data_IF_974419904555
#
_entry.id   IF_974419904555
#
_cell.length_a   1.000
_cell.length_b   1.000
_cell.length_c   1.000
_cell.angle_alpha   90.00
_cell.angle_beta   90.00
_cell.angle_gamma   90.00
#
_symmetry.space_group_name_H-M   'P 1'
#
loop_
_entity.id
_entity.type
_entity.pdbx_description
1 polymer ?
#
# COMPACT_ATOMS: atom_id res chain seq x y z
N UNK A 1 -8.18 -6.58 -1.36
CA UNK A 1 -8.17 -7.37 -0.37
C UNK A 1 -7.32 -8.73 -0.36
N UNK A 2 -7.25 -9.31 -2.12
CA UNK A 2 -6.58 -10.94 -2.55
C UNK A 2 -5.18 -10.47 -2.39
N UNK A 3 -4.58 -9.60 -2.60
CA UNK A 3 -3.04 -9.00 -2.11
C UNK A 3 -2.34 -10.04 -1.45
N UNK A 4 -2.64 -9.59 -0.19
CA UNK A 4 -2.69 -9.78 1.14
C UNK A 4 -2.12 -11.46 1.51
N UNK A 5 -4.08 -12.04 1.27
CA UNK A 5 -4.47 -12.85 1.65
C UNK A 5 -3.45 -14.07 0.63
N UNK A 6 -3.21 -13.65 -0.61
CA UNK A 6 -2.11 -14.28 -1.31
C UNK A 6 -1.06 -14.61 -0.76
N UNK A 7 -0.44 -13.30 -0.06
CA UNK A 7 0.95 -13.70 0.88
C UNK A 7 0.76 -14.37 1.93
N UNK A 8 0.11 -14.01 2.42
CA UNK A 8 -0.72 -15.42 4.05
C UNK A 8 -0.20 -16.77 3.35
N UNK A 9 -1.59 -16.91 2.29
CA UNK A 9 -0.85 -18.28 1.92
C UNK A 9 0.46 -18.79 1.76
N UNK A 10 0.73 -18.40 0.79
CA UNK A 10 2.41 -18.52 0.15
C UNK A 10 3.48 -18.45 1.21
N UNK A 11 3.08 -17.95 2.56
CA UNK A 11 4.02 -17.95 3.45
C UNK A 11 3.29 -19.55 4.45
N UNK A 12 2.78 -19.77 4.01
CA UNK A 12 1.97 -21.21 5.18
C UNK A 12 1.52 -20.27 6.46
N UNK A 13 0.90 -19.12 6.79
CA UNK A 13 0.16 -18.13 7.69
C UNK A 13 -1.09 -18.53 7.87
N UNK A 14 -1.73 -18.91 8.64
CA UNK A 14 -3.11 -18.77 9.36
C UNK A 14 -3.70 -17.27 8.68
N UNK A 15 -4.49 -17.13 8.25
CA UNK A 15 -5.27 -15.74 7.60
C UNK A 15 -6.21 -15.30 9.25
N UNK A 16 -5.43 -13.86 9.64
CA UNK A 16 -6.46 -13.34 10.96
C UNK A 16 -7.67 -13.11 10.55
N UNK A 17 -8.58 -12.82 9.26
CA UNK A 17 -9.47 -12.39 9.57
C UNK A 17 -10.55 -13.53 9.74
N UNK A 18 -11.53 -12.67 10.94
CA UNK A 18 -12.64 -13.03 11.19
C UNK A 18 -13.79 -13.45 10.47
N UNK A 19 -14.73 -14.44 10.25
CA UNK A 19 -15.80 -14.49 9.32
C UNK A 19 -17.05 -13.83 9.68
N UNK A 20 -16.79 -12.73 10.73
CA UNK A 20 -17.74 -11.46 10.83
C UNK A 20 -17.23 -10.16 11.08
N UNK A 21 -18.05 -9.40 9.95
CA UNK A 21 -17.24 -7.93 9.84
C UNK A 21 -17.51 -7.43 11.14
N UNK A 22 -16.27 -6.85 11.84
CA UNK A 22 -15.86 -6.04 12.69
C UNK A 22 -15.64 -6.58 13.82
N UNK A 23 -15.42 -7.69 13.42
CA UNK A 23 -14.65 -8.43 14.74
C UNK A 23 -13.52 -8.78 14.52
N UNK A 24 -12.79 -8.71 14.94
CA UNK A 24 -10.94 -8.63 15.27
C UNK A 24 -10.57 -9.52 16.26
N UNK A 25 -9.07 -10.17 16.17
CA UNK A 25 -8.35 -10.81 17.45
C UNK A 25 -7.84 -9.71 18.23
N UNK A 26 -7.28 -8.54 17.56
CA UNK A 26 -6.34 -7.56 18.42
C UNK A 26 -7.77 -6.52 19.09
N UNK A 27 -7.69 -6.47 20.21
CA UNK A 27 -8.48 -5.85 20.83
C UNK A 27 -8.10 -4.26 20.56
N UNK A 28 -6.76 -3.69 20.32
CA UNK A 28 -6.44 -2.13 19.97
C UNK A 28 -7.32 -2.10 18.42
N UNK A 29 -7.31 -2.45 17.45
CA UNK A 29 -8.02 -2.93 16.22
C UNK A 29 -9.74 -3.37 16.39
N UNK A 30 -9.87 -4.16 17.48
CA UNK A 30 -11.35 -3.92 17.94
C UNK A 30 -12.04 -2.89 18.48
N UNK A 31 -11.04 -2.19 19.23
CA UNK A 31 -11.44 -1.19 20.30
C UNK A 31 -11.71 0.43 19.05
N UNK A 32 -10.35 0.61 18.10
CA UNK A 32 -10.55 1.32 16.80
C UNK A 32 -11.61 1.32 16.15
N UNK A 33 -12.24 -0.12 15.64
CA UNK A 33 -12.99 -0.17 14.84
C UNK A 33 -14.47 0.34 15.61
N UNK A 34 -14.51 0.02 16.86
CA UNK A 34 -15.53 0.86 17.01
C UNK A 34 -15.91 1.90 17.34
N UNK A 35 -14.78 2.69 17.85
CA UNK A 35 -14.57 4.06 17.95
C UNK A 35 -15.06 4.80 17.12
N UNK A 36 -14.26 4.04 15.78
CA UNK A 36 -14.47 4.95 14.25
C UNK A 36 -15.94 4.53 13.58
N UNK A 37 -16.28 3.32 13.61
CA UNK A 37 -18.31 3.05 13.46
C UNK A 37 -18.70 4.14 14.47
N UNK A 38 -18.64 4.20 15.81
CA UNK A 38 -19.63 5.07 16.53
C UNK A 38 -19.58 6.15 15.51
N UNK A 39 -18.21 7.25 15.32
CA UNK A 39 -17.87 8.56 15.07
C UNK A 39 -18.89 8.68 13.80
N UNK A 40 -18.42 7.25 12.31
CA UNK A 40 -18.34 7.73 11.61
C UNK A 40 -20.34 7.79 11.21
N UNK A 41 -21.16 7.17 12.01
CA UNK A 41 -22.45 7.03 12.06
C UNK A 41 -22.73 8.26 12.94
N UNK A 42 -22.64 9.69 13.02
CA UNK A 42 -23.05 10.66 13.51
C UNK A 42 -23.56 11.32 12.07
N UNK A 43 -22.55 11.52 11.32
CA UNK A 43 -23.30 12.27 9.74
C UNK A 43 -22.19 11.76 8.20
N UNK A 44 -22.37 12.31 7.36
CA UNK A 44 -22.06 12.35 6.15
C UNK A 44 -20.02 13.19 6.49
N UNK A 45 -20.56 13.89 7.10
CA UNK A 45 -19.09 14.33 7.06
C UNK A 45 -18.15 13.52 8.15
N UNK A 46 -18.81 13.18 9.49
CA UNK A 46 -17.96 12.29 10.34
C UNK A 46 -17.58 10.92 9.86
N UNK A 47 -18.11 10.16 8.71
CA UNK A 47 -18.05 9.02 7.94
C UNK A 47 -16.84 9.88 7.29
N UNK A 48 -16.91 10.68 6.40
CA UNK A 48 -15.20 11.24 5.15
C UNK A 48 -14.05 11.40 6.52
N UNK A 49 -13.92 11.98 7.59
CA UNK A 49 -13.21 12.09 8.57
C UNK A 49 -13.07 10.88 9.49
N UNK A 50 -13.59 9.99 9.38
CA UNK A 50 -13.28 8.40 9.72
C UNK A 50 -12.76 7.78 8.39
N UNK A 51 -13.14 8.22 7.52
CA UNK A 51 -12.39 7.60 5.71
C UNK A 51 -10.99 8.12 5.67
N UNK A 52 -10.41 9.55 6.04
CA UNK A 52 -9.66 10.00 6.22
C UNK A 52 -8.74 9.53 7.04
N UNK A 53 -9.06 9.27 8.36
CA UNK A 53 -8.46 8.84 9.37
C UNK A 53 -8.14 7.20 9.48
N UNK A 54 -9.04 6.52 8.49
CA UNK A 54 -8.46 4.87 8.24
C UNK A 54 -6.98 4.98 7.16
N UNK A 55 -7.24 5.88 6.27
CA UNK A 55 -5.91 6.16 5.48
C UNK A 55 -4.47 6.94 6.20
N UNK A 56 -4.83 7.46 6.57
CA UNK A 56 -3.66 8.01 7.49
C UNK A 56 -3.08 6.87 8.49
N UNK A 57 -3.87 6.22 9.36
CA UNK A 57 -3.51 4.91 9.69
C UNK A 57 -2.98 4.12 9.09
N UNK A 58 -3.07 3.90 7.97
CA UNK A 58 -2.38 2.67 6.83
C UNK A 58 -1.57 3.39 6.46
N UNK A 59 -0.97 4.52 6.12
CA UNK A 59 -0.11 5.27 5.76
C UNK A 59 1.15 5.08 6.62
N UNK A 60 1.16 5.55 7.84
CA UNK A 60 1.92 5.73 8.75
C UNK A 60 2.61 3.35 8.97
N UNK A 61 1.40 3.09 8.96
CA UNK A 61 1.71 1.63 9.50
C UNK A 61 2.60 1.08 8.04
N UNK A 62 2.27 1.27 6.90
CA UNK A 62 2.63 0.74 5.92
C UNK A 62 4.26 1.09 5.77
N UNK A 63 4.54 2.82 6.03
CA UNK A 63 5.40 3.03 5.93
C UNK A 63 6.46 2.21 6.95
N UNK A 64 5.98 2.27 8.16
CA UNK A 64 6.33 1.42 9.45
C UNK A 64 7.32 -0.23 8.36
N UNK A 65 6.10 -0.53 8.10
CA UNK A 65 6.30 -2.07 7.59
C UNK A 65 7.32 -2.43 6.28
N UNK A 66 7.41 -1.42 4.92
CA UNK A 66 8.40 -1.29 4.01
C UNK A 66 9.47 -1.07 4.85
N UNK A 67 10.04 -0.10 6.28
CA UNK A 67 11.09 0.14 7.25
C UNK A 67 11.99 -1.48 7.56
N UNK A 68 11.13 -1.83 8.17
CA UNK A 68 11.34 -2.57 8.96
C UNK A 68 11.28 -4.36 8.63
N UNK A 69 10.83 -4.60 7.30
CA UNK A 69 11.06 -5.73 6.17
C UNK A 69 12.29 -5.65 5.65
N UNK A 70 12.66 -6.83 5.37
CA UNK A 70 13.74 -7.39 4.04
C UNK A 70 12.89 -8.44 3.37
N UNK A 71 11.96 -8.53 3.29
CA UNK A 71 11.58 -9.43 2.14
C UNK A 71 10.56 -8.78 1.13
N UNK A 72 11.40 -8.73 0.01
CA UNK A 72 11.14 -7.73 -1.13
C UNK A 72 9.72 -8.24 -1.62
N UNK A 73 9.15 -9.16 -1.73
CA UNK A 73 7.83 -9.47 -2.30
C UNK A 73 6.95 -8.39 -1.26
N UNK A 74 6.98 -8.55 -0.01
CA UNK A 74 6.23 -7.55 0.75
C UNK A 74 6.26 -5.98 0.97
N UNK A 75 7.69 -6.14 0.20
CA UNK A 75 7.75 -4.37 0.09
C UNK A 75 7.51 -4.25 -0.89
N UNK A 76 7.29 -4.87 -2.02
CA UNK A 76 6.46 -4.38 -3.32
C UNK A 76 5.23 -4.27 -3.09
N UNK A 77 4.97 -5.30 -1.88
CA UNK A 77 2.93 -5.21 -1.56
C UNK A 77 2.62 -4.12 -0.91
N UNK A 78 3.29 -3.76 0.61
CA UNK A 78 2.99 -2.82 1.10
C UNK A 78 3.27 -1.37 -0.15
N UNK A 79 4.33 -1.76 -0.59
CA UNK A 79 4.41 0.37 -1.78
C UNK A 79 3.31 -0.24 -2.46
N UNK A 80 2.48 -0.48 -3.13
CA UNK A 80 0.88 -0.61 -3.95
C UNK A 80 0.32 -0.47 -2.94
N UNK A 81 -0.04 -0.48 -1.66
CA UNK A 81 -0.90 -0.16 -0.56
C UNK A 81 -0.70 0.93 -0.30
N UNK A 82 0.33 1.22 0.04
CA UNK A 82 0.94 2.65 0.64
C UNK A 82 -0.02 3.83 -0.67
N UNK A 83 0.80 2.99 -1.99
CA UNK A 83 0.07 3.94 -2.95
C UNK A 83 -1.28 4.73 -2.87
N UNK A 84 -2.16 2.98 -2.59
CA UNK A 84 -3.45 3.22 -3.04
C UNK A 84 -4.25 4.07 -1.88
N UNK A 85 -3.21 4.01 -0.25
CA UNK A 85 -3.68 4.34 0.94
C UNK A 85 -3.43 6.31 0.62
N UNK A 86 -2.62 6.52 0.26
CA UNK A 86 -2.18 7.89 -0.14
C UNK A 86 -3.69 8.59 -1.24
N UNK A 87 -3.95 7.86 -2.75
CA UNK A 87 -5.31 8.16 -3.44
C UNK A 87 -6.40 8.34 -2.82
N UNK A 88 -6.78 7.44 -1.81
CA UNK A 88 -8.11 7.50 -1.05
C UNK A 88 -8.21 8.72 0.32
N UNK A 89 -7.01 8.92 0.90
CA UNK A 89 -6.62 9.97 1.59
C UNK A 89 -6.96 11.07 0.90
N UNK A 90 -6.05 11.55 -0.50
CA UNK A 90 -6.42 13.02 -1.52
C UNK A 90 -8.18 12.94 -1.61
N UNK A 91 -8.62 11.17 -1.83
CA UNK A 91 -10.29 11.58 -2.04
C UNK A 91 -11.09 12.33 -0.80
N UNK A 92 -10.97 11.48 0.65
CA UNK A 92 -11.51 12.30 0.95
C UNK A 92 -10.93 13.29 1.74
N UNK A 93 -9.80 13.57 1.59
CA UNK A 93 -10.01 15.18 1.61
C UNK A 93 -10.30 16.44 0.86
N UNK A 94 -10.69 16.07 -0.97
CA UNK A 94 -11.35 16.33 -1.84
C UNK A 94 -13.00 16.83 -1.40
N UNK A 95 -13.23 15.36 -0.88
CA UNK A 95 -14.68 15.32 -0.33
C UNK A 95 -14.84 16.28 0.56
N UNK A 96 -14.25 16.49 2.06
CA UNK A 96 -13.92 16.99 3.47
C UNK A 96 -13.90 18.22 2.54
N UNK A 97 -13.54 18.99 2.04
CA UNK A 97 -13.10 20.65 1.54
C UNK A 97 -14.66 20.45 0.66
N UNK A 98 -15.12 19.95 -0.21
CA UNK A 98 -16.82 20.52 -0.90
C UNK A 98 -17.67 20.41 -0.06
N UNK A 99 -16.95 19.72 1.83
CA UNK A 99 -18.20 20.24 2.70
C UNK A 99 -17.89 21.43 3.81
N UNK A 100 -16.55 22.56 2.84
CA UNK A 100 -16.14 22.82 4.13
C UNK A 100 -15.34 22.70 4.96
N UNK A 101 -14.60 21.64 5.11
CA UNK A 101 -14.21 21.05 6.11
C UNK A 101 -13.00 20.95 5.82
N UNK A 102 -11.83 20.36 6.61
CA UNK A 102 -10.13 20.65 6.67
C UNK A 102 -10.22 19.28 6.92
N UNK A 103 -9.36 18.28 7.15
CA UNK A 103 -8.98 17.26 7.72
C UNK A 103 -7.31 17.34 7.89
N UNK A 104 -6.86 17.13 9.53
CA UNK A 104 -5.72 17.18 10.52
C UNK A 104 -5.09 15.70 10.81
N UNK A 105 -3.87 15.94 10.24
CA UNK A 105 -3.20 13.97 10.37
C UNK A 105 -3.11 14.42 11.42
N UNK A 106 -3.16 12.80 12.24
CA UNK A 106 -3.41 12.45 13.46
C UNK A 106 -2.13 11.54 13.63
N UNK A 107 -1.84 10.40 12.18
CA UNK A 107 -0.75 9.53 12.80
C UNK A 107 0.74 10.12 11.53
N UNK A 108 0.43 10.14 10.58
CA UNK A 108 1.53 11.00 9.37
C UNK A 108 2.09 12.29 10.55
N UNK A 109 2.87 12.71 9.61
CA UNK A 109 3.40 14.24 10.16
C UNK A 109 2.82 15.49 8.92
N UNK A 110 2.87 16.27 9.60
CA UNK A 110 2.03 17.63 8.26
C UNK A 110 2.80 17.76 7.29
N UNK A 111 3.81 17.66 7.24
CA UNK A 111 4.77 17.56 6.16
C UNK A 111 4.65 16.62 5.00
N UNK A 112 4.66 15.31 5.54
CA UNK A 112 3.90 14.37 4.58
C UNK A 112 2.67 14.36 4.14
N UNK A 113 1.67 14.92 5.34
CA UNK A 113 0.30 15.30 4.56
C UNK A 113 -0.05 16.19 3.34
N UNK A 114 0.99 17.45 3.68
CA UNK A 114 0.89 18.38 2.76
C UNK A 114 1.40 17.95 1.46
N UNK A 115 2.49 16.99 1.74
CA UNK A 115 3.15 16.57 0.36
C UNK A 115 2.28 15.67 -0.37
N UNK A 116 1.95 14.67 0.17
CA UNK A 116 1.24 13.63 -0.37
C UNK A 116 -0.54 14.44 -0.80
N UNK A 117 -0.74 15.79 -0.15
CA UNK A 117 -1.47 16.70 -0.89
C UNK A 117 -1.55 17.16 -1.99
N UNK A 118 -0.36 17.92 -2.31
CA UNK A 118 0.06 18.61 -3.81
C UNK A 118 0.70 17.53 -4.56
N UNK A 119 0.32 16.25 -4.11
CA UNK A 119 1.66 15.43 -5.42
C UNK A 119 -0.32 14.94 -5.93
N UNK A 120 -0.46 16.10 -7.40
CA UNK A 120 -1.74 15.71 -8.11
C UNK A 120 -1.86 14.26 -9.06
N UNK A 121 -0.92 14.19 -9.66
CA UNK A 121 -0.64 13.10 -10.67
C UNK A 121 -0.15 12.16 -11.20
N UNK A 122 -0.57 11.14 -10.08
CA UNK A 122 -0.33 9.97 -10.87
C UNK A 122 -1.38 8.78 -11.23
N UNK A 123 -1.11 8.87 -12.34
CA UNK A 123 -2.06 7.92 -13.89
C UNK A 123 -1.46 6.84 -13.25
N UNK A 124 -2.70 6.06 -12.55
CA UNK A 124 -2.28 4.69 -12.26
C UNK A 124 -2.18 3.14 -13.54
N UNK A 125 -2.01 4.26 -14.99
CA UNK A 125 -1.37 3.83 -15.57
C UNK A 125 0.32 3.87 -15.29
N UNK A 126 0.90 2.65 -14.95
CA UNK A 126 2.11 2.62 -15.06
C UNK A 126 2.29 2.50 -17.72
N UNK A 127 3.00 3.75 -17.18
CA UNK A 127 2.65 4.05 -18.88
C UNK A 127 4.70 4.17 -18.86
N UNK A 128 5.37 3.52 -17.81
CA UNK A 128 6.76 3.34 -18.19
C UNK A 128 6.59 1.39 -18.66
N UNK A 129 6.67 1.42 -20.09
CA UNK A 129 6.70 -0.24 -20.57
C UNK A 129 8.12 -0.80 -19.89
N UNK A 130 7.87 -0.91 -18.96
CA UNK A 130 8.79 -2.26 -18.04
C UNK A 130 9.73 -1.40 -16.64
N UNK A 131 10.15 -2.05 -15.83
CA UNK A 131 10.11 -1.39 -14.42
C UNK A 131 12.14 -2.36 -14.60
N UNK A 132 12.98 -1.66 -14.96
CA UNK A 132 14.61 -1.83 -14.34
C UNK A 132 14.90 -2.17 -12.92
N UNK A 133 15.15 -3.29 -12.60
CA UNK A 133 15.48 -3.48 -11.31
C UNK A 133 17.40 -4.02 -11.22
N UNK A 134 18.01 -2.95 -10.71
CA UNK A 134 19.47 -3.15 -10.47
C UNK A 134 20.18 -4.14 -9.48
N UNK A 135 20.33 -5.58 -9.76
CA UNK A 135 20.72 -6.36 -8.41
C UNK A 135 22.44 -5.79 -7.94
N UNK A 136 22.13 -5.48 -7.13
CA UNK A 136 23.50 -5.20 -6.15
C UNK A 136 24.34 -5.98 -5.90
N UNK A 137 24.24 -7.42 -5.66
CA UNK A 137 24.73 -9.04 -5.46
C UNK A 137 24.47 -9.84 -6.05
N UNK A 138 24.97 -10.76 -6.87
CA UNK A 138 24.57 -12.28 -7.64
C UNK A 138 24.03 -13.07 -6.69
N UNK A 139 23.61 -13.19 -5.13
CA UNK A 139 22.93 -13.90 -4.35
C UNK A 139 21.58 -13.24 -5.20
N UNK A 140 21.14 -11.98 -4.95
CA UNK A 140 20.10 -11.21 -5.02
C UNK A 140 19.61 -11.61 -6.72
N UNK A 141 20.90 -11.31 -7.81
CA UNK A 141 20.28 -11.96 -9.23
C UNK A 141 19.84 -12.99 -9.33
N UNK A 142 20.22 -14.21 -9.10
CA UNK A 142 20.11 -15.32 -8.87
C UNK A 142 18.54 -15.45 -8.49
N UNK A 143 18.30 -15.02 -7.29
CA UNK A 143 16.48 -15.05 -7.27
C UNK A 143 15.51 -14.79 -7.94
N UNK A 144 16.26 -12.83 -8.47
CA UNK A 144 15.08 -12.44 -9.41
C UNK A 144 15.64 -13.11 -10.79
N UNK A 145 16.29 -13.75 -11.13
CA UNK A 145 16.03 -14.98 -12.10
C UNK A 145 15.11 -15.99 -12.30
N UNK A 146 15.04 -16.69 -10.75
CA UNK A 146 13.68 -17.34 -10.80
C UNK A 146 12.41 -16.58 -10.70
N UNK A 147 12.31 -16.09 -10.49
CA UNK A 147 11.37 -14.88 -10.67
C UNK A 147 10.91 -14.44 -12.33
N UNK A 148 11.85 -14.19 -12.63
CA UNK A 148 11.77 -13.31 -14.50
C UNK A 148 11.31 -14.69 -14.94
N UNK A 149 11.72 -16.10 -14.18
CA UNK A 149 11.13 -17.46 -14.79
C UNK A 149 9.77 -17.61 -14.78
N UNK A 150 9.33 -17.41 -13.58
CA UNK A 150 8.07 -18.20 -13.10
C UNK A 150 7.02 -16.53 -14.11
N UNK A 151 7.39 -15.38 -13.74
CA UNK A 151 6.47 -14.71 -14.73
C UNK A 151 6.83 -15.02 -16.22
N UNK A 152 7.38 -15.46 -16.91
CA UNK A 152 7.68 -16.21 -18.07
C UNK A 152 6.73 -17.00 -18.51
N UNK A 153 6.46 -18.02 -17.23
CA UNK A 153 5.82 -18.97 -17.65
C UNK A 153 3.84 -18.89 -17.28
N UNK A 154 4.18 -17.52 -16.42
CA UNK A 154 2.59 -16.94 -16.38
C UNK A 154 2.20 -16.17 -17.35
N UNK A 155 3.20 -15.95 -18.56
CA UNK A 155 2.88 -15.36 -19.77
C UNK A 155 3.17 -13.35 -19.71
N UNK A 156 4.02 -13.22 -18.63
CA UNK A 156 4.41 -11.99 -18.69
C UNK A 156 5.46 -12.24 -18.75
N UNK A 157 5.51 -10.63 -19.83
CA UNK A 157 7.17 -10.18 -20.71
C UNK A 157 8.32 -9.73 -19.96
N UNK A 158 9.40 -11.12 -19.41
CA UNK A 158 10.13 -10.58 -18.64
C UNK A 158 11.66 -11.32 -19.17
N UNK A 159 12.52 -10.17 -18.96
CA UNK A 159 14.24 -10.78 -19.73
C UNK A 159 15.39 -10.34 -18.48
N UNK A 160 16.23 -11.09 -18.90
CA UNK A 160 17.64 -10.65 -18.27
C UNK A 160 17.97 -9.93 -19.29
N UNK A 161 18.99 -8.51 -18.77
CA UNK A 161 19.44 -7.97 -19.13
C UNK A 161 21.26 -7.96 -18.53
N UNK A 162 21.44 -8.31 -19.93
CA UNK A 162 23.22 -8.23 -19.72
C UNK A 162 24.00 -6.54 -19.71
N UNK A 163 25.41 -6.42 -18.86
CA UNK A 163 25.41 -4.70 -18.16
C UNK A 163 25.58 -4.37 -20.18
N UNK A 164 26.19 -5.28 -20.96
CA UNK A 164 26.25 -4.55 -22.25
C UNK A 164 25.14 -3.91 -23.27
N UNK A 165 23.94 -4.88 -23.25
CA UNK A 165 22.85 -4.61 -23.43
C UNK A 165 21.93 -3.37 -22.76
N UNK A 166 22.54 -3.19 -21.26
CA UNK A 166 21.76 -2.18 -20.53
C UNK A 166 22.57 -0.76 -20.87
N UNK A 167 23.92 -0.88 -21.54
CA UNK A 167 24.76 0.18 -21.86
C UNK A 167 24.17 0.70 -23.15
N UNK A 168 23.20 0.48 -23.68
CA UNK A 168 22.75 0.55 -25.33
C UNK A 168 20.98 0.51 -25.27
N UNK A 169 20.53 0.84 -23.61
CA UNK A 169 19.41 1.43 -23.78
C UNK A 169 19.02 2.42 -23.54
#
# INVERSE_FOLDING_TARGET
MDALLRKINSFGLSDPVLPRRGEFYSDELQSLYRDLVAKGKQSYIDSLEVGATVEDIDICDFMMAIETTNNLALKTSYEKLLEGSKNHLRTFIDLLQQQGRTYHPQRISQELFEAIKKNENFNCHYEKKGLLMLCQTDKILEEEIKNVQIAKNEGLKARELSMDELKKL
#
